data_IF_524260532860
#
_entry.id   IF_524260532860
#
_cell.length_a   1.000
_cell.length_b   1.000
_cell.length_c   1.000
_cell.angle_alpha   90.00
_cell.angle_beta   90.00
_cell.angle_gamma   90.00
#
_symmetry.space_group_name_H-M   'P 1'
#
loop_
_entity.id
_entity.type
_entity.pdbx_description
1 polymer ?
#
# COMPACT_ATOMS: atom_id res chain seq x y z
N UNK A 1 -6.00 -53.51 14.06
CA UNK A 1 -5.56 -54.68 12.82
C UNK A 1 -4.77 -54.46 11.49
N UNK A 2 -4.83 -55.14 10.92
CA UNK A 2 -3.43 -55.38 10.30
C UNK A 2 -3.58 -53.71 9.17
N UNK A 3 -2.71 -53.95 8.49
CA UNK A 3 -2.80 -52.68 7.26
C UNK A 3 -3.01 -53.51 5.89
N UNK A 4 -4.14 -52.82 5.21
CA UNK A 4 -4.30 -53.79 4.12
C UNK A 4 -3.53 -53.15 2.75
N UNK A 5 -3.56 -53.63 1.75
CA UNK A 5 -2.24 -52.80 0.54
C UNK A 5 -3.03 -52.05 0.24
N UNK A 6 -4.61 -51.90 -0.06
CA UNK A 6 -5.55 -50.66 -0.25
C UNK A 6 -5.10 -49.44 0.27
N UNK A 7 -4.67 -49.62 1.56
CA UNK A 7 -4.51 -48.52 2.78
C UNK A 7 -3.50 -47.68 2.69
N UNK A 8 -2.63 -48.26 2.01
CA UNK A 8 -0.68 -47.83 1.72
C UNK A 8 -1.79 -46.52 0.77
N UNK A 9 -1.12 -45.20 1.38
CA UNK A 9 -1.45 -44.10 0.29
C UNK A 9 -0.41 -43.68 -0.89
N UNK A 10 0.89 -44.29 -0.53
CA UNK A 10 1.81 -44.21 -1.06
C UNK A 10 3.10 -45.51 -1.30
N UNK A 11 3.96 -45.52 -1.72
CA UNK A 11 4.87 -46.34 -2.09
C UNK A 11 6.36 -45.66 -1.34
N UNK A 12 6.42 -46.65 -0.14
CA UNK A 12 7.53 -46.36 0.60
C UNK A 12 9.40 -47.15 0.22
N UNK A 13 10.41 -46.71 0.61
CA UNK A 13 12.05 -47.88 0.45
C UNK A 13 11.32 -48.67 1.46
N UNK A 14 11.80 -50.04 0.80
CA UNK A 14 11.83 -51.90 1.32
C UNK A 14 12.36 -51.61 2.80
N UNK A 15 13.22 -50.76 3.27
CA UNK A 15 14.06 -50.56 4.47
C UNK A 15 12.79 -49.64 5.78
N UNK A 16 11.60 -49.17 5.08
CA UNK A 16 10.56 -48.33 5.88
C UNK A 16 9.11 -49.43 5.70
N UNK A 17 8.69 -48.57 7.14
CA UNK A 17 7.44 -50.11 7.34
C UNK A 17 6.04 -49.04 7.52
N UNK A 18 4.93 -49.26 6.82
CA UNK A 18 4.17 -48.39 7.19
C UNK A 18 3.15 -49.19 8.82
N UNK A 19 3.05 -47.93 9.86
CA UNK A 19 2.64 -48.36 11.00
C UNK A 19 1.38 -47.29 11.49
N UNK A 20 0.76 -47.91 12.46
CA UNK A 20 -0.34 -47.12 12.87
C UNK A 20 0.30 -46.18 13.96
N UNK A 21 -0.19 -45.41 14.13
CA UNK A 21 0.29 -43.90 14.96
C UNK A 21 0.18 -44.77 16.59
N UNK A 22 -0.77 -45.18 16.92
CA UNK A 22 -1.24 -45.79 18.01
C UNK A 22 -0.40 -47.08 18.18
N UNK A 23 0.73 -47.88 17.37
CA UNK A 23 1.38 -48.96 17.99
C UNK A 23 2.91 -48.65 18.68
N UNK A 24 3.15 -47.09 18.01
CA UNK A 24 4.14 -46.60 18.27
C UNK A 24 4.30 -45.67 19.16
N UNK A 25 3.24 -45.41 19.97
CA UNK A 25 3.09 -43.87 21.02
C UNK A 25 1.76 -44.16 21.58
N UNK A 26 1.69 -43.70 22.95
CA UNK A 26 0.66 -43.28 23.17
C UNK A 26 0.29 -41.51 22.83
N UNK A 27 -0.74 -41.96 22.70
CA UNK A 27 -2.23 -40.85 22.83
C UNK A 27 -2.88 -40.47 24.00
N UNK A 28 -3.39 -39.22 24.33
CA UNK A 28 -4.29 -38.91 25.29
C UNK A 28 -4.83 -37.62 25.09
N UNK A 29 -6.12 -37.08 25.50
CA UNK A 29 -6.70 -35.98 25.17
C UNK A 29 -6.73 -35.29 26.33
N UNK A 30 -6.68 -33.91 26.49
CA UNK A 30 -6.38 -33.16 27.56
C UNK A 30 -7.08 -33.00 28.90
N UNK A 31 -7.02 -32.25 29.70
CA UNK A 31 -8.15 -31.65 30.68
C UNK A 31 -8.92 -31.20 30.78
N UNK A 32 -10.40 -31.39 30.82
CA UNK A 32 -11.38 -30.38 31.03
C UNK A 32 -11.40 -29.70 32.37
N UNK A 33 -11.41 -28.50 32.60
CA UNK A 33 -11.51 -27.39 33.96
C UNK A 33 -12.74 -26.38 33.32
N UNK A 34 -13.23 -26.05 34.58
CA UNK A 34 -14.33 -24.64 34.91
C UNK A 34 -13.53 -23.94 34.91
N UNK A 35 -14.42 -22.58 34.63
CA UNK A 35 -13.81 -21.24 34.43
C UNK A 35 -13.54 -21.12 35.99
N UNK A 36 -14.21 -21.65 37.17
CA UNK A 36 -13.55 -21.41 38.88
C UNK A 36 -13.14 -22.09 39.25
N UNK A 37 -12.43 -23.10 37.67
CA UNK A 37 -10.96 -23.69 38.45
C UNK A 37 -9.74 -23.29 38.51
N UNK A 38 -9.95 -21.74 37.40
CA UNK A 38 -8.61 -20.84 37.49
C UNK A 38 -8.49 -19.74 38.15
N UNK A 39 -6.72 -20.18 38.28
CA UNK A 39 -5.98 -18.95 39.28
C UNK A 39 -4.81 -18.66 38.84
N UNK A 40 -4.36 -17.39 39.66
CA UNK A 40 -3.10 -17.05 39.32
C UNK A 40 -2.16 -17.99 39.15
N UNK A 41 -2.27 -18.47 40.42
CA UNK A 41 -1.41 -19.73 41.11
C UNK A 41 -1.78 -21.27 41.05
N UNK A 42 -1.29 -21.81 40.46
CA UNK A 42 -1.49 -23.22 39.71
C UNK A 42 -0.85 -23.71 38.45
N UNK A 43 -0.78 -25.08 37.98
CA UNK A 43 -0.70 -25.44 37.32
C UNK A 43 -1.15 -25.24 35.90
N UNK A 44 0.13 -24.80 34.71
CA UNK A 44 -0.38 -24.58 33.46
C UNK A 44 -0.98 -25.04 32.44
N UNK A 45 -2.22 -24.95 32.08
CA UNK A 45 -2.57 -25.56 31.09
C UNK A 45 -2.70 -24.89 29.63
N UNK A 46 -1.60 -25.91 28.84
CA UNK A 46 -1.18 -25.93 27.53
C UNK A 46 -2.56 -25.73 26.34
N UNK A 47 -3.28 -24.56 25.66
CA UNK A 47 -4.50 -24.66 25.28
C UNK A 47 -3.84 -24.48 23.51
N UNK A 48 -4.83 -24.59 22.69
CA UNK A 48 -4.65 -24.07 20.76
C UNK A 48 -3.73 -22.77 20.59
N UNK A 49 -3.52 -21.64 21.49
CA UNK A 49 -3.45 -20.83 21.26
C UNK A 49 -1.60 -20.73 21.96
N UNK A 50 -1.19 -21.84 22.53
CA UNK A 50 0.69 -21.68 22.82
C UNK A 50 0.75 -22.67 21.95
N UNK A 51 0.48 -22.94 20.72
CA UNK A 51 0.77 -23.77 19.70
C UNK A 51 1.17 -22.96 18.57
N UNK A 52 1.98 -22.19 17.80
CA UNK A 52 2.33 -21.61 16.92
C UNK A 52 3.80 -21.46 16.08
N UNK A 53 3.10 -21.75 14.75
CA UNK A 53 4.56 -21.74 13.83
C UNK A 53 5.05 -23.30 14.10
N UNK A 54 4.39 -24.02 14.85
CA UNK A 54 4.84 -25.66 14.66
C UNK A 54 5.91 -25.64 16.05
N UNK A 55 5.91 -24.50 17.62
CA UNK A 55 6.58 -24.22 18.05
C UNK A 55 5.66 -23.71 19.50
N UNK A 56 5.80 -24.19 20.71
CA UNK A 56 5.33 -23.91 22.04
C UNK A 56 5.29 -21.79 22.04
N UNK A 57 4.24 -21.54 22.42
CA UNK A 57 4.57 -20.03 23.15
C UNK A 57 3.79 -19.78 24.51
N UNK A 58 4.73 -19.03 25.29
CA UNK A 58 4.09 -19.37 26.66
C UNK A 58 3.14 -17.69 27.04
N UNK A 59 2.68 -16.93 26.00
CA UNK A 59 2.71 -15.67 26.32
C UNK A 59 1.02 -15.57 26.86
N UNK A 60 0.01 -16.42 26.50
CA UNK A 60 -1.36 -16.41 26.45
C UNK A 60 -1.50 -17.73 27.44
N UNK A 61 -1.26 -17.66 28.88
CA UNK A 61 -1.57 -18.91 29.18
C UNK A 61 -2.62 -18.76 30.62
N UNK A 62 -3.29 -20.28 30.43
CA UNK A 62 -4.41 -20.18 31.91
C UNK A 62 -3.37 -20.96 33.10
N UNK A 63 -3.91 -21.27 34.17
CA UNK A 63 -3.45 -21.58 35.40
C UNK A 63 -4.53 -22.31 36.05
N UNK A 64 -4.42 -23.57 36.51
CA UNK A 64 -5.46 -24.42 37.01
C UNK A 64 -4.97 -24.90 38.83
N UNK A 65 -6.27 -24.28 39.36
CA UNK A 65 -5.98 -24.49 40.87
C UNK A 65 -6.82 -26.02 40.99
N UNK A 66 -6.35 -27.38 40.82
CA UNK A 66 -7.35 -28.73 40.99
C UNK A 66 -6.34 -30.17 40.69
N UNK A 67 -6.65 -31.17 41.31
CA UNK A 67 -6.09 -32.13 41.04
C UNK A 67 -6.08 -32.65 39.60
N UNK A 68 -4.90 -32.97 39.16
CA UNK A 68 -3.98 -33.59 37.88
C UNK A 68 -3.73 -34.85 37.47
N UNK A 69 -4.07 -35.54 37.04
CA UNK A 69 -4.32 -36.98 36.90
C UNK A 69 -2.42 -36.79 36.11
N UNK A 70 -1.79 -37.68 36.30
CA UNK A 70 -0.14 -38.01 35.91
C UNK A 70 -0.35 -37.84 34.00
N UNK A 71 -1.33 -38.95 33.68
CA UNK A 71 -1.48 -39.29 32.16
C UNK A 71 -2.14 -37.54 31.56
N UNK A 72 -2.38 -36.25 32.21
CA UNK A 72 -2.67 -35.29 31.72
C UNK A 72 -1.55 -34.23 31.61
N UNK A 73 -0.18 -34.77 32.54
CA UNK A 73 0.78 -34.40 32.43
C UNK A 73 1.52 -34.01 31.01
N UNK A 74 1.92 -32.82 31.52
CA UNK A 74 3.02 -32.89 29.74
C UNK A 74 4.54 -33.02 30.38
N UNK A 75 5.20 -34.04 29.07
CA UNK A 75 7.02 -33.86 29.47
C UNK A 75 7.31 -33.67 28.52
N UNK A 76 8.31 -33.15 28.58
CA UNK A 76 9.55 -32.54 27.41
C UNK A 76 9.61 -33.48 26.30
N UNK A 77 9.84 -33.54 25.57
CA UNK A 77 9.43 -34.14 23.72
C UNK A 77 8.20 -34.88 23.75
N UNK A 78 7.30 -34.39 24.29
CA UNK A 78 5.79 -34.90 23.86
C UNK A 78 5.55 -34.06 22.62
N UNK A 79 4.22 -34.26 21.77
CA UNK A 79 3.88 -33.74 20.65
C UNK A 79 2.57 -33.29 21.26
N UNK A 80 2.31 -31.87 21.40
CA UNK A 80 0.81 -31.31 21.20
C UNK A 80 0.30 -31.23 20.15
N UNK A 81 -1.04 -31.52 19.51
CA UNK A 81 -1.96 -31.64 18.15
C UNK A 81 -3.07 -30.47 19.04
N UNK A 82 -3.26 -30.01 18.37
CA UNK A 82 -4.78 -29.25 17.97
C UNK A 82 -5.78 -29.75 17.91
N UNK A 83 -6.37 -30.75 18.96
CA UNK A 83 -7.74 -31.93 18.80
C UNK A 83 -8.88 -30.98 18.29
N UNK A 84 -9.06 -29.91 18.61
CA UNK A 84 -10.32 -29.23 18.02
C UNK A 84 -10.37 -27.73 18.18
N UNK A 85 -10.33 -27.05 17.37
CA UNK A 85 -10.73 -25.67 16.91
C UNK A 85 -12.03 -25.41 16.30
N UNK A 86 -12.38 -24.03 16.48
CA UNK A 86 -13.77 -23.38 15.92
C UNK A 86 -12.94 -23.36 14.16
N UNK A 87 -11.78 -23.37 13.83
CA UNK A 87 -11.00 -23.18 12.54
C UNK A 87 -10.81 -24.20 12.34
N UNK A 88 -10.68 -25.12 10.98
CA UNK A 88 -10.81 -25.85 10.50
C UNK A 88 -9.23 -25.80 10.14
N UNK A 89 -8.30 -24.56 9.50
CA UNK A 89 -7.18 -24.62 9.48
C UNK A 89 -6.30 -24.37 11.23
N UNK A 90 -6.66 -24.23 12.02
CA UNK A 90 -5.93 -24.40 13.10
C UNK A 90 -5.96 -26.02 13.82
N UNK A 91 -6.93 -27.05 13.49
CA UNK A 91 -6.94 -28.57 13.65
C UNK A 91 -5.69 -29.22 13.18
N UNK A 92 -4.83 -29.99 14.07
CA UNK A 92 -4.00 -30.15 13.50
C UNK A 92 -2.72 -30.01 14.03
N UNK A 93 -2.74 -28.35 13.99
CA UNK A 93 -1.24 -27.94 14.19
C UNK A 93 -0.61 -28.97 15.07
N UNK A 94 0.69 -28.76 15.84
CA UNK A 94 1.21 -29.78 16.42
C UNK A 94 2.57 -28.59 16.68
N UNK A 95 3.25 -28.82 17.95
CA UNK A 95 4.64 -28.28 18.70
C UNK A 95 4.99 -29.37 19.55
N UNK A 96 6.48 -29.80 19.64
CA UNK A 96 6.47 -30.60 21.07
C UNK A 96 7.07 -29.73 22.17
N UNK A 97 6.59 -30.43 22.89
CA UNK A 97 6.93 -29.49 24.04
C UNK A 97 8.27 -29.25 24.94
N UNK A 98 9.15 -28.63 25.10
CA UNK A 98 10.27 -28.19 25.50
C UNK A 98 10.02 -27.80 27.75
N UNK A 99 9.28 -27.66 27.54
CA UNK A 99 9.11 -27.38 29.09
C UNK A 99 8.26 -28.94 30.12
N UNK A 100 8.62 -29.16 31.28
CA UNK A 100 7.88 -29.71 32.01
C UNK A 100 7.34 -28.92 33.05
N UNK A 101 6.10 -30.00 33.58
CA UNK A 101 5.52 -29.31 34.67
C UNK A 101 4.11 -28.69 34.59
N UNK A 102 3.41 -28.80 33.07
CA UNK A 102 2.66 -28.01 32.16
C UNK A 102 1.38 -29.36 32.35
N UNK A 103 0.08 -29.26 31.92
CA UNK A 103 -0.79 -29.94 31.54
C UNK A 103 -1.37 -29.81 30.51
N UNK A 104 -2.69 -29.85 29.46
CA UNK A 104 -2.72 -29.86 28.14
C UNK A 104 -4.64 -29.60 28.69
N UNK A 105 -5.25 -28.43 27.80
CA UNK A 105 -6.86 -29.08 28.04
C UNK A 105 -7.53 -29.95 27.04
N UNK A 106 -8.33 -29.61 26.85
CA UNK A 106 -9.55 -30.82 26.64
C UNK A 106 -9.94 -30.96 24.58
N UNK A 107 -8.93 -29.56 24.40
CA UNK A 107 -8.89 -28.97 22.69
C UNK A 107 -7.69 -29.35 21.64
N UNK A 108 -7.30 -30.19 23.08
CA UNK A 108 -5.74 -30.65 22.90
C UNK A 108 -5.44 -32.17 22.63
N UNK A 109 -4.52 -32.71 22.28
CA UNK A 109 -4.13 -34.10 22.34
C UNK A 109 -2.96 -34.32 22.53
N UNK A 110 -2.11 -35.06 23.26
CA UNK A 110 -0.64 -35.48 23.34
C UNK A 110 -0.21 -36.75 22.61
N UNK A 111 0.82 -36.83 21.67
CA UNK A 111 1.26 -38.20 21.44
C UNK A 111 2.55 -38.57 22.20
N UNK A 112 3.49 -39.23 22.42
CA UNK A 112 4.45 -39.65 23.26
C UNK A 112 4.67 -41.07 22.90
N UNK A 113 6.37 -41.05 22.13
CA UNK A 113 6.72 -41.62 21.88
C UNK A 113 8.38 -41.49 21.69
N UNK A 114 8.97 -42.87 21.40
CA UNK A 114 10.51 -42.41 21.32
C UNK A 114 11.10 -41.76 20.20
N UNK A 115 10.38 -41.68 19.25
CA UNK A 115 10.66 -41.35 17.80
C UNK A 115 9.44 -39.71 17.40
N UNK A 116 9.34 -39.34 18.72
CA UNK A 116 8.52 -37.83 18.26
C UNK A 116 9.39 -37.06 17.67
N UNK A 117 11.19 -36.84 17.86
CA UNK A 117 11.38 -35.37 16.76
C UNK A 117 11.27 -36.05 14.88
N UNK A 118 10.93 -37.17 15.01
CA UNK A 118 10.82 -37.59 13.36
C UNK A 118 8.91 -37.02 13.21
N UNK A 119 8.24 -38.17 13.85
CA UNK A 119 6.92 -38.19 13.59
C UNK A 119 6.39 -36.64 13.77
N UNK A 120 6.77 -35.24 14.19
CA UNK A 120 6.86 -34.28 14.81
C UNK A 120 6.77 -34.10 13.09
N UNK A 121 7.44 -33.93 11.97
CA UNK A 121 7.40 -33.77 10.65
C UNK A 121 6.93 -34.24 9.67
N UNK A 122 6.15 -35.72 10.55
CA UNK A 122 4.81 -36.28 9.74
C UNK A 122 3.33 -35.80 9.91
N UNK A 123 3.25 -35.50 11.28
CA UNK A 123 2.11 -35.01 11.59
C UNK A 123 2.38 -33.70 11.44
N UNK A 124 3.24 -32.71 10.82
CA UNK A 124 3.27 -31.46 10.06
C UNK A 124 3.02 -31.34 8.56
N UNK A 125 3.15 -32.58 8.26
CA UNK A 125 2.70 -32.73 6.45
C UNK A 125 1.40 -32.79 5.72
N UNK A 126 1.36 -32.52 5.03
CA UNK A 126 0.20 -31.64 4.02
C UNK A 126 -0.22 -33.54 4.07
N UNK A 127 0.70 -34.54 3.76
CA UNK A 127 -0.23 -36.19 3.92
C UNK A 127 -0.98 -36.33 5.16
N UNK A 128 -0.06 -36.25 6.19
CA UNK A 128 -0.98 -36.30 7.32
C UNK A 128 -2.67 -35.33 7.70
N UNK A 129 -2.24 -34.36 7.58
CA UNK A 129 -3.23 -33.41 7.71
C UNK A 129 -4.33 -33.77 7.42
N UNK A 130 -4.35 -34.14 5.57
CA UNK A 130 -5.44 -34.48 4.42
C UNK A 130 -5.73 -35.87 4.72
N UNK A 131 -4.80 -36.96 5.99
CA UNK A 131 -5.67 -38.16 5.90
C UNK A 131 -6.43 -38.21 6.88
N UNK A 132 -6.23 -37.21 8.05
CA UNK A 132 -6.94 -36.60 9.16
C UNK A 132 -8.45 -35.78 8.72
N UNK A 133 -8.39 -34.93 8.03
CA UNK A 133 -9.29 -34.22 7.86
C UNK A 133 -10.11 -34.13 6.25
N UNK A 134 -10.00 -35.01 5.52
CA UNK A 134 -10.10 -34.95 4.48
C UNK A 134 -10.08 -34.28 3.43
N UNK A 135 -10.08 -33.83 2.45
CA UNK A 135 -9.92 -33.12 1.15
C UNK A 135 -11.52 -32.64 0.64
N UNK A 136 -12.40 -33.21 1.01
CA UNK A 136 -13.35 -32.88 0.81
C UNK A 136 -14.37 -31.53 1.80
N UNK A 137 -14.22 -30.15 0.82
CA UNK A 137 -15.07 -29.01 1.85
C UNK A 137 -16.36 -29.10 2.14
N UNK A 138 -16.76 -30.72 2.35
CA UNK A 138 -18.18 -30.67 2.94
C UNK A 138 -18.74 -31.43 4.59
N UNK A 139 -17.52 -31.83 5.00
CA UNK A 139 -17.59 -32.42 6.82
C UNK A 139 -17.48 -31.17 7.28
N UNK A 140 -18.38 -31.01 8.73
CA UNK A 140 -18.49 -30.13 9.88
C UNK A 140 -17.68 -30.72 11.06
N UNK A 141 -16.62 -31.52 10.32
CA UNK A 141 -15.53 -32.33 11.60
C UNK A 141 -14.40 -30.69 11.80
N UNK A 142 -14.24 -30.18 12.71
CA UNK A 142 -13.28 -29.82 13.43
C UNK A 142 -12.57 -29.60 14.27
N UNK A 143 -12.43 -31.76 14.49
CA UNK A 143 -12.01 -32.08 15.48
C UNK A 143 -11.57 -33.60 15.14
N UNK A 144 -10.02 -33.81 15.88
CA UNK A 144 -9.50 -35.35 15.61
C UNK A 144 -9.54 -35.74 17.08
N UNK A 145 -10.19 -37.62 16.72
CA UNK A 145 -10.16 -37.64 17.80
C UNK A 145 -9.22 -38.81 18.11
N UNK A 146 -9.30 -39.51 19.32
CA UNK A 146 -8.40 -40.45 19.80
C UNK A 146 -7.95 -41.44 18.71
N UNK A 147 -9.00 -42.03 18.87
CA UNK A 147 -9.21 -43.32 17.65
C UNK A 147 -8.75 -43.00 16.24
N UNK A 148 -8.76 -41.49 15.88
CA UNK A 148 -8.58 -41.01 14.71
C UNK A 148 -6.96 -41.15 14.37
N UNK A 149 -6.25 -40.04 15.25
CA UNK A 149 -4.67 -40.54 15.70
C UNK A 149 -4.20 -41.44 15.63
N UNK A 150 -4.78 -43.20 16.65
CA UNK A 150 -4.58 -43.85 16.89
C UNK A 150 -4.12 -44.95 15.34
N UNK A 151 -5.34 -44.74 14.66
CA UNK A 151 -5.11 -45.47 13.20
C UNK A 151 -4.80 -44.84 12.79
N UNK A 152 -4.36 -43.67 12.15
CA UNK A 152 -3.17 -42.68 11.37
C UNK A 152 -2.28 -43.21 10.88
N UNK A 153 -2.19 -43.53 9.41
CA UNK A 153 -0.95 -44.51 9.14
C UNK A 153 0.29 -43.50 8.78
N UNK A 154 1.90 -43.66 9.36
CA UNK A 154 2.58 -42.99 9.26
C UNK A 154 3.79 -43.94 8.76
N UNK A 155 4.97 -43.53 7.89
CA UNK A 155 5.51 -44.03 7.34
C UNK A 155 6.73 -43.97 8.25
N UNK A 156 7.27 -45.16 8.98
CA UNK A 156 8.92 -45.41 9.64
C UNK A 156 9.79 -46.03 9.11
N UNK A 157 10.65 -44.80 9.15
CA UNK A 157 12.32 -45.62 8.66
C UNK A 157 13.14 -46.35 10.13
N UNK A 158 14.30 -47.15 9.37
CA UNK A 158 14.87 -47.37 10.72
C UNK A 158 15.50 -46.00 11.47
N UNK A 159 15.66 -46.22 12.78
CA UNK A 159 15.67 -45.02 13.66
C UNK A 159 17.34 -44.34 13.38
N UNK A 160 18.13 -45.19 12.44
CA UNK A 160 19.42 -44.57 12.16
C UNK A 160 19.21 -43.29 11.07
N UNK A 161 18.32 -43.37 10.30
CA UNK A 161 17.26 -42.50 9.07
C UNK A 161 16.78 -41.50 9.68
N UNK A 162 15.65 -42.06 10.33
CA UNK A 162 15.07 -40.82 11.01
C UNK A 162 15.77 -40.00 11.87
N UNK A 163 17.05 -39.99 12.26
CA UNK A 163 17.88 -39.02 13.12
C UNK A 163 18.92 -38.02 11.55
N UNK A 164 18.99 -38.62 10.72
CA UNK A 164 19.42 -38.41 9.17
C UNK A 164 18.68 -37.30 8.58
N UNK A 165 17.06 -38.04 8.67
CA UNK A 165 16.07 -36.99 8.07
C UNK A 165 15.77 -35.98 9.02
N UNK A 166 15.29 -35.79 10.39
CA UNK A 166 15.02 -34.49 10.80
C UNK A 166 16.30 -33.59 10.85
N UNK A 167 17.83 -34.58 11.22
CA UNK A 167 18.68 -33.66 11.25
C UNK A 167 19.30 -32.66 9.64
N UNK A 168 18.17 -33.21 8.56
CA UNK A 168 18.37 -32.68 7.25
C UNK A 168 17.15 -31.56 7.54
N UNK A 169 16.00 -31.98 7.42
CA UNK A 169 14.98 -31.15 7.78
C UNK A 169 15.55 -29.54 8.68
N UNK A 170 15.92 -29.87 9.91
CA UNK A 170 16.50 -29.06 10.80
C UNK A 170 17.84 -28.22 9.91
N UNK A 171 18.56 -28.35 9.37
CA UNK A 171 19.54 -27.89 8.12
C UNK A 171 18.79 -27.07 7.20
N UNK A 172 17.61 -27.34 6.48
CA UNK A 172 16.89 -27.04 5.09
C UNK A 172 15.85 -25.72 5.81
N UNK A 173 15.55 -25.92 7.20
CA UNK A 173 14.02 -25.23 7.19
C UNK A 173 14.49 -23.81 7.40
N UNK A 174 15.86 -23.04 8.10
CA UNK A 174 16.27 -22.09 8.43
C UNK A 174 16.53 -21.37 6.67
N UNK A 175 16.88 -22.20 6.14
CA UNK A 175 17.27 -21.51 4.75
C UNK A 175 15.67 -20.99 3.57
N UNK A 176 15.02 -21.92 4.36
CA UNK A 176 13.34 -22.22 3.44
C UNK A 176 13.13 -20.48 3.78
N UNK A 177 13.17 -20.63 5.58
CA UNK A 177 12.50 -19.34 6.21
C UNK A 177 13.10 -18.28 5.43
N UNK A 178 14.82 -17.82 5.61
CA UNK A 178 15.36 -16.69 4.93
C UNK A 178 15.30 -16.35 3.38
N UNK A 179 14.95 -17.57 2.50
CA UNK A 179 14.14 -17.26 1.45
C UNK A 179 12.96 -16.71 1.06
N UNK A 180 12.19 -17.30 2.14
CA UNK A 180 10.95 -16.70 1.94
C UNK A 180 10.75 -15.59 2.67
N UNK A 181 11.63 -14.46 3.17
CA UNK A 181 11.90 -12.88 3.78
C UNK A 181 12.53 -12.24 2.20
N UNK A 182 13.46 -12.87 1.37
CA UNK A 182 14.32 -12.72 0.81
C UNK A 182 12.90 -12.42 -0.38
N UNK A 183 12.25 -13.64 -0.17
CA UNK A 183 11.03 -13.04 -1.82
C UNK A 183 10.00 -12.18 -1.59
N UNK A 184 9.59 -12.10 -0.33
CA UNK A 184 8.80 -11.24 0.28
C UNK A 184 9.36 -9.97 -0.29
N UNK A 185 10.42 -9.16 0.33
CA UNK A 185 11.30 -7.90 -0.38
C UNK A 185 11.12 -7.83 -1.54
N UNK A 186 11.89 -8.67 -2.46
CA UNK A 186 11.75 -8.72 -3.77
C UNK A 186 10.49 -8.36 -4.39
N UNK A 187 9.66 -9.08 -3.93
CA UNK A 187 8.39 -8.83 -4.38
C UNK A 187 7.66 -7.04 -3.94
N UNK A 188 8.17 -7.04 -3.10
CA UNK A 188 7.94 -5.80 -2.32
C UNK A 188 8.48 -4.31 -3.21
N UNK A 189 9.72 -4.47 -3.07
CA UNK A 189 11.10 -4.09 -4.71
C UNK A 189 9.57 -4.03 -5.43
N UNK A 190 9.73 -5.19 -6.45
CA UNK A 190 9.41 -5.20 -7.66
C UNK A 190 8.04 -4.04 -7.68
N UNK A 191 6.81 -4.73 -7.48
CA UNK A 191 5.76 -4.07 -6.78
C UNK A 191 5.77 -2.07 -6.48
N UNK A 192 6.89 -2.09 -6.12
CA UNK A 192 7.08 -0.20 -6.31
C UNK A 192 8.11 0.16 -7.02
N UNK A 193 8.40 -0.61 -7.50
CA UNK A 193 9.81 -0.16 -8.76
C UNK A 193 9.71 0.58 -9.89
N UNK A 194 8.43 0.64 -10.41
CA UNK A 194 7.67 1.63 -11.61
C UNK A 194 7.65 2.68 -11.12
N UNK A 195 6.75 2.85 -9.48
CA UNK A 195 6.75 4.46 -9.27
C UNK A 195 7.96 4.81 -8.80
N UNK A 196 8.67 4.48 -7.96
CA UNK A 196 10.03 4.79 -7.74
C UNK A 196 10.86 5.42 -9.01
N UNK A 197 11.09 4.83 -9.67
CA UNK A 197 11.66 5.18 -11.38
C UNK A 197 10.80 6.15 -11.74
N UNK A 198 9.40 5.84 -11.93
CA UNK A 198 9.41 7.19 -11.78
C UNK A 198 9.72 8.54 -10.97
N UNK A 199 9.15 8.15 -9.93
CA UNK A 199 8.94 9.89 -8.98
C UNK A 199 10.93 10.03 -9.24
N UNK A 200 12.11 9.11 -9.91
CA UNK A 200 13.68 9.35 -9.90
C UNK A 200 13.88 10.31 -10.97
N UNK A 201 13.05 9.70 -12.60
CA UNK A 201 13.43 10.05 -13.37
C UNK A 201 12.33 12.24 -13.68
N UNK A 202 11.27 11.86 -12.62
CA UNK A 202 10.95 13.35 -12.98
C UNK A 202 11.80 14.67 -11.83
N UNK A 203 12.29 13.57 -10.75
CA UNK A 203 13.66 14.75 -9.99
C UNK A 203 14.99 14.80 -10.30
N UNK A 204 15.40 13.78 -11.77
CA UNK A 204 16.34 14.26 -12.31
C UNK A 204 15.47 15.24 -13.17
N UNK A 205 14.65 15.73 -13.73
CA UNK A 205 14.50 16.47 -15.04
C UNK A 205 14.29 17.59 -13.98
N UNK A 206 13.62 18.01 -12.89
CA UNK A 206 13.41 19.30 -12.05
C UNK A 206 14.73 19.98 -11.80
N UNK A 207 16.39 18.82 -11.22
CA UNK A 207 17.32 18.98 -10.99
C UNK A 207 18.15 19.26 -12.37
N UNK A 208 17.46 19.04 -13.49
CA UNK A 208 18.08 19.73 -14.99
C UNK A 208 19.05 18.11 -15.02
N UNK A 209 19.10 17.53 -15.15
CA UNK A 209 19.83 15.91 -15.20
C UNK A 209 19.37 15.35 -15.58
N UNK A 210 18.57 15.73 -16.37
CA UNK A 210 17.47 14.76 -17.11
C UNK A 210 18.08 14.40 -19.04
N UNK A 211 18.44 15.94 -19.26
CA UNK A 211 18.95 16.26 -20.63
C UNK A 211 20.41 16.68 -20.52
N UNK A 212 21.21 17.04 -21.70
CA UNK A 212 22.11 17.78 -22.04
C UNK A 212 21.81 18.88 -21.27
N UNK A 213 23.19 19.92 -20.82
CA UNK A 213 22.66 21.37 -21.02
C UNK A 213 23.59 21.84 -22.10
N UNK A 214 22.84 23.00 -22.75
CA UNK A 214 23.42 23.49 -23.93
C UNK A 214 23.26 24.92 -23.95
N UNK A 215 24.90 25.44 -23.92
CA UNK A 215 24.32 27.02 -23.51
C UNK A 215 24.38 27.81 -24.45
N UNK A 216 24.04 27.54 -26.00
CA UNK A 216 23.33 28.34 -27.41
C UNK A 216 21.77 28.38 -27.15
N UNK A 217 21.18 27.69 -25.98
CA UNK A 217 19.98 27.71 -25.65
C UNK A 217 19.47 28.57 -24.59
N UNK A 218 20.59 29.92 -24.44
CA UNK A 218 20.33 30.85 -23.33
C UNK A 218 20.29 30.18 -22.00
N UNK A 219 19.62 31.17 -21.26
CA UNK A 219 19.58 31.08 -19.53
C UNK A 219 18.07 31.61 -19.39
N UNK A 220 17.88 30.33 -17.96
CA UNK A 220 16.35 30.98 -17.41
C UNK A 220 16.03 32.01 -16.64
N UNK A 221 17.83 33.43 -16.85
CA UNK A 221 17.40 34.27 -16.22
C UNK A 221 16.42 35.32 -17.62
N UNK A 222 17.31 35.01 -18.61
CA UNK A 222 16.43 35.19 -19.70
C UNK A 222 15.06 35.37 -20.08
N UNK A 223 14.65 34.28 -19.21
CA UNK A 223 13.26 33.57 -19.92
C UNK A 223 12.12 34.19 -18.78
N UNK A 224 12.99 34.66 -18.02
CA UNK A 224 12.33 35.13 -16.80
C UNK A 224 11.81 36.57 -16.92
N UNK A 225 12.88 37.49 -17.27
CA UNK A 225 12.74 38.44 -17.71
C UNK A 225 11.65 38.68 -18.49
N UNK A 226 11.85 37.82 -19.80
CA UNK A 226 10.47 37.80 -21.14
C UNK A 226 9.17 37.62 -20.08
N UNK A 227 8.99 36.80 -19.08
CA UNK A 227 7.47 36.77 -18.59
C UNK A 227 7.48 37.85 -17.69
N UNK A 228 8.16 38.42 -17.43
CA UNK A 228 8.22 39.63 -16.26
C UNK A 228 7.59 40.48 -17.24
N UNK A 229 8.25 40.91 -18.44
CA UNK A 229 7.75 41.74 -18.97
C UNK A 229 6.38 41.58 -19.77
N UNK A 230 6.02 40.82 -19.52
CA UNK A 230 4.56 39.94 -20.38
C UNK A 230 3.45 40.68 -19.18
N UNK A 231 4.21 40.03 -18.03
CA UNK A 231 3.26 40.16 -16.85
C UNK A 231 3.15 41.81 -16.38
N UNK A 232 4.09 42.90 -16.59
CA UNK A 232 4.08 44.22 -16.67
C UNK A 232 3.11 44.60 -18.11
N UNK A 233 2.86 43.81 -19.17
CA UNK A 233 2.35 44.50 -20.17
C UNK A 233 0.93 44.33 -19.92
N UNK A 234 0.16 42.79 -19.46
CA UNK A 234 -0.94 42.30 -19.06
C UNK A 234 -1.37 43.22 -18.01
N UNK A 235 -0.78 43.78 -16.91
CA UNK A 235 -0.86 44.54 -15.81
C UNK A 235 -1.34 45.90 -16.39
N UNK A 236 -0.29 46.86 -17.40
CA UNK A 236 -0.89 47.83 -17.98
C UNK A 236 -2.04 47.92 -18.80
N UNK A 237 -2.41 46.98 -19.38
CA UNK A 237 -3.72 46.82 -20.50
C UNK A 237 -4.71 46.50 -19.08
N UNK A 238 -4.54 46.26 -17.86
CA UNK A 238 -5.96 46.23 -17.35
C UNK A 238 -6.23 44.71 -17.14
N UNK A 239 -5.25 43.74 -18.15
CA UNK A 239 -5.90 42.04 -17.77
C UNK A 239 -5.24 41.84 -16.41
N UNK A 240 -4.99 41.72 -16.18
CA UNK A 240 -4.47 40.93 -14.55
C UNK A 240 -4.17 42.64 -13.28
N UNK A 241 -4.70 42.32 -12.26
CA UNK A 241 -4.03 42.95 -11.32
C UNK A 241 -3.06 43.65 -10.67
N UNK A 242 -2.53 44.29 -10.18
CA UNK A 242 -1.47 44.70 -9.93
C UNK A 242 -1.14 43.91 -8.45
N UNK A 243 -0.16 43.36 -8.41
CA UNK A 243 0.19 42.55 -7.35
C UNK A 243 1.32 43.17 -6.16
N UNK A 244 1.65 42.91 -5.26
CA UNK A 244 2.28 43.40 -4.52
C UNK A 244 3.99 42.47 -4.87
N UNK A 245 5.22 42.70 -5.09
CA UNK A 245 6.10 41.45 -5.45
C UNK A 245 6.30 41.13 -4.56
N UNK A 246 6.76 40.01 -4.79
CA UNK A 246 6.98 38.40 -3.68
C UNK A 246 8.61 38.76 -2.78
N UNK A 247 8.77 37.98 -1.98
CA UNK A 247 9.78 38.16 -1.60
C UNK A 247 11.09 37.80 -2.46
N UNK A 248 12.62 38.23 -1.92
CA UNK A 248 13.77 37.61 -2.85
C UNK A 248 14.01 36.36 -2.10
N UNK A 249 14.48 34.94 -3.23
CA UNK A 249 14.77 33.85 -3.10
C UNK A 249 16.36 34.23 -2.50
N UNK A 250 16.04 33.92 -0.27
CA UNK A 250 17.47 33.57 -0.03
C UNK A 250 18.25 31.75 -0.21
N UNK A 251 19.49 32.09 -0.43
CA UNK A 251 20.21 30.76 -0.49
C UNK A 251 19.27 29.68 0.43
N UNK A 252 19.23 29.98 1.42
CA UNK A 252 19.00 28.59 2.29
C UNK A 252 17.26 28.29 2.30
N UNK A 253 16.91 28.86 1.24
CA UNK A 253 15.28 28.84 0.62
C UNK A 253 15.34 27.62 -0.23
N UNK A 254 16.81 27.71 -1.42
CA UNK A 254 16.59 26.98 -2.39
C UNK A 254 17.01 25.42 -1.85
N UNK A 255 15.81 24.46 -2.04
CA UNK A 255 15.62 22.68 -2.23
C UNK A 255 17.34 22.27 -2.32
N UNK A 256 17.88 22.88 -3.29
CA UNK A 256 18.81 21.87 -4.49
C UNK A 256 19.32 22.50 -5.59
N UNK A 257 20.76 22.38 -5.75
CA UNK A 257 21.16 22.72 -7.24
C UNK A 257 20.56 22.23 -8.26
N UNK A 258 20.93 23.75 -9.00
CA UNK A 258 20.36 23.87 -10.33
C UNK A 258 21.93 24.23 -11.09
N UNK A 259 21.63 23.83 -12.56
CA UNK A 259 22.44 24.29 -13.96
C UNK A 259 23.13 25.31 -13.73
N UNK A 260 23.65 26.17 -13.75
CA UNK A 260 24.38 27.60 -13.86
C UNK A 260 23.30 28.47 -14.61
N UNK A 261 22.79 27.86 -16.02
CA UNK A 261 21.83 28.44 -17.20
C UNK A 261 20.82 28.70 -16.44
N UNK A 262 20.03 28.04 -15.87
CA UNK A 262 18.98 28.06 -14.78
C UNK A 262 18.54 29.02 -13.55
N UNK A 263 17.41 29.42 -13.34
CA UNK A 263 17.14 30.17 -12.62
C UNK A 263 16.08 29.76 -11.23
N UNK A 264 16.61 30.36 -10.33
CA UNK A 264 15.12 29.79 -9.23
C UNK A 264 13.85 31.27 -9.50
N UNK A 265 12.56 30.93 -9.18
CA UNK A 265 11.54 32.03 -9.38
C UNK A 265 10.74 31.30 -8.51
N UNK A 266 10.11 32.45 -8.00
CA UNK A 266 8.47 32.16 -7.55
C UNK A 266 7.60 31.82 -8.20
N UNK A 267 6.71 30.59 -7.50
CA UNK A 267 5.40 30.10 -8.47
C UNK A 267 4.21 31.43 -8.40
N UNK A 268 4.34 32.31 -7.96
CA UNK A 268 3.02 32.99 -8.25
C UNK A 268 3.61 34.42 -9.04
N UNK A 269 5.15 34.28 -9.46
CA UNK A 269 5.45 35.33 -10.83
C UNK A 269 5.68 34.64 -12.17
N UNK A 270 4.73 33.62 -12.03
CA UNK A 270 4.62 32.37 -13.32
C UNK A 270 3.00 32.90 -13.99
N UNK A 271 2.45 32.98 -13.60
CA UNK A 271 1.00 33.16 -13.88
C UNK A 271 0.33 34.39 -13.14
N UNK A 272 -1.01 34.26 -13.36
CA UNK A 272 -2.30 34.67 -12.13
C UNK A 272 -3.27 33.74 -12.35
N UNK A 273 -3.64 33.60 -11.31
CA UNK A 273 -4.28 32.98 -10.40
C UNK A 273 -5.57 32.85 -9.53
N UNK A 274 -6.50 32.71 -9.90
CA UNK A 274 -7.80 32.56 -9.28
C UNK A 274 -8.40 31.31 -8.73
N UNK A 275 -8.63 31.44 -7.47
CA UNK A 275 -9.47 30.21 -6.71
C UNK A 275 -11.01 30.66 -7.06
N UNK A 276 -11.61 29.34 -7.37
CA UNK A 276 -13.23 29.84 -7.56
C UNK A 276 -13.91 30.71 -6.31
N UNK A 277 -15.28 30.98 -6.76
CA UNK A 277 -16.12 31.61 -5.80
C UNK A 277 -16.63 30.99 -3.99
N UNK A 278 -16.32 31.46 -3.40
CA UNK A 278 -16.92 30.98 -1.87
C UNK A 278 -18.32 30.49 -2.31
N UNK A 279 -18.32 29.14 -1.49
CA UNK A 279 -19.79 28.35 -1.68
C UNK A 279 -21.10 29.02 -1.79
N UNK A 280 -21.01 30.15 -0.83
CA UNK A 280 -22.64 30.43 -0.75
C UNK A 280 -22.40 31.40 -2.30
N UNK A 281 -21.57 31.81 -2.98
CA UNK A 281 -22.29 32.59 -4.02
C UNK A 281 -22.61 31.66 -5.19
N UNK A 282 -22.84 30.70 -5.21
CA UNK A 282 -22.96 29.19 -6.12
C UNK A 282 -24.04 28.37 -5.52
N UNK A 283 -24.86 28.17 -5.09
CA UNK A 283 -25.63 27.55 -4.70
C UNK A 283 -26.49 26.37 -5.36
N UNK A 284 -26.93 25.68 -5.16
CA UNK A 284 -28.08 24.55 -6.02
C UNK A 284 -29.08 24.91 -6.09
N UNK A 285 -29.50 26.27 -5.65
CA UNK A 285 -31.08 26.87 -5.80
C UNK A 285 -31.06 27.86 -7.19
N UNK A 286 -29.87 28.22 -7.66
CA UNK A 286 -29.30 29.03 -8.43
C UNK A 286 -28.96 28.73 -10.05
N UNK A 287 -28.86 27.39 -9.98
CA UNK A 287 -28.47 26.38 -11.18
C UNK A 287 -29.86 26.42 -12.36
N UNK A 288 -29.85 26.91 -13.31
CA UNK A 288 -30.65 26.53 -14.25
C UNK A 288 -30.23 25.45 -15.45
N UNK A 289 -31.68 25.14 -16.19
CA UNK A 289 -31.18 23.99 -17.28
C UNK A 289 -30.46 24.57 -18.71
N UNK A 290 -29.82 23.75 -19.37
CA UNK A 290 -29.17 24.50 -19.96
C UNK A 290 -29.58 25.60 -21.52
N UNK A 291 -29.49 26.37 -21.91
CA UNK A 291 -31.00 26.74 -22.76
C UNK A 291 -29.74 28.16 -23.63
N UNK A 292 -30.41 29.25 -23.79
CA UNK A 292 -30.22 30.05 -24.70
C UNK A 292 -29.62 31.40 -23.85
N UNK A 293 -28.15 31.77 -23.91
CA UNK A 293 -27.89 32.51 -22.42
C UNK A 293 -27.66 32.22 -21.06
N UNK A 294 -27.60 30.54 -20.74
CA UNK A 294 -26.93 29.89 -20.06
C UNK A 294 -25.50 30.19 -19.44
N UNK A 295 -24.80 29.96 -18.55
CA UNK A 295 -23.12 30.05 -18.37
C UNK A 295 -22.99 28.57 -17.83
N UNK A 296 -22.48 28.16 -18.07
CA UNK A 296 -21.39 26.86 -17.65
C UNK A 296 -20.99 27.16 -16.26
N UNK A 297 -21.01 26.21 -15.44
CA UNK A 297 -20.07 25.93 -14.27
C UNK A 297 -19.00 24.75 -14.21
N UNK A 298 -18.11 24.66 -14.03
CA UNK A 298 -17.24 23.86 -14.62
C UNK A 298 -16.91 23.49 -12.98
N UNK A 299 -16.58 22.37 -12.95
CA UNK A 299 -16.31 21.77 -11.51
C UNK A 299 -15.08 20.48 -11.77
N UNK A 300 -14.72 20.38 -10.50
CA UNK A 300 -13.94 19.00 -10.72
C UNK A 300 -13.66 18.15 -11.66
N UNK A 301 -14.87 17.75 -12.05
CA UNK A 301 -14.63 16.62 -12.51
C UNK A 301 -14.27 16.80 -14.04
N UNK A 302 -14.31 18.35 -14.66
CA UNK A 302 -13.83 18.20 -15.65
C UNK A 302 -12.19 18.64 -15.66
N UNK A 303 -12.14 18.88 -14.72
CA UNK A 303 -10.07 18.61 -14.50
C UNK A 303 -9.40 17.34 -14.34
N UNK A 304 -10.29 16.62 -13.65
CA UNK A 304 -9.96 15.28 -13.33
C UNK A 304 -10.22 14.16 -14.51
N UNK A 305 -11.16 14.48 -15.61
CA UNK A 305 -11.36 13.54 -16.51
C UNK A 305 -10.52 14.25 -17.74
N UNK A 306 -10.20 15.45 -17.64
CA UNK A 306 -9.71 16.35 -18.70
C UNK A 306 -10.81 16.34 -19.38
N UNK A 307 -12.06 16.81 -19.57
CA UNK A 307 -12.83 16.74 -19.97
C UNK A 307 -13.87 17.90 -19.94
N UNK A 308 -14.03 19.37 -21.24
CA UNK A 308 -14.72 20.35 -21.04
C UNK A 308 -16.01 19.97 -21.41
N UNK A 309 -16.99 19.03 -21.65
CA UNK A 309 -17.83 18.60 -22.54
C UNK A 309 -18.92 18.22 -20.87
N UNK A 310 -18.21 17.55 -20.08
CA UNK A 310 -18.81 17.34 -18.82
C UNK A 310 -19.46 18.31 -17.58
N UNK A 311 -20.65 17.86 -17.58
CA UNK A 311 -21.72 18.58 -16.78
C UNK A 311 -22.69 19.47 -16.68
N UNK A 312 -23.93 19.50 -15.74
CA UNK A 312 -25.47 20.00 -16.41
C UNK A 312 -25.77 21.09 -15.88
N UNK A 313 -24.47 21.77 -14.45
CA UNK A 313 -24.39 22.88 -14.13
C UNK A 313 -24.58 23.98 -15.13
N UNK A 314 -25.69 25.25 -15.02
CA UNK A 314 -25.70 26.48 -15.79
C UNK A 314 -25.89 27.49 -14.83
N UNK A 315 -25.60 28.57 -14.80
CA UNK A 315 -26.09 30.02 -14.09
C UNK A 315 -26.79 30.87 -15.00
N UNK A 316 -27.30 31.90 -14.58
CA UNK A 316 -28.32 32.86 -15.62
C UNK A 316 -27.09 33.99 -16.01
N UNK A 317 -27.48 34.06 -16.78
CA UNK A 317 -26.69 35.49 -17.73
C UNK A 317 -26.13 36.76 -17.23
N UNK A 318 -27.10 36.60 -16.09
CA UNK A 318 -27.34 38.60 -15.80
C UNK A 318 -26.83 38.19 -14.32
N UNK A 319 -26.62 37.17 -13.77
CA UNK A 319 -26.46 37.07 -12.53
C UNK A 319 -24.43 36.78 -12.83
N UNK A 320 -24.38 36.33 -13.85
CA UNK A 320 -22.68 35.78 -14.33
C UNK A 320 -22.18 37.28 -14.90
N UNK A 321 -22.58 38.40 -15.17
CA UNK A 321 -22.20 39.70 -15.90
C UNK A 321 -21.92 40.42 -14.39
N UNK A 322 -23.17 40.47 -13.54
CA UNK A 322 -22.98 41.04 -12.44
C UNK A 322 -21.98 40.85 -11.28
N UNK A 323 -21.63 39.65 -11.26
CA UNK A 323 -20.96 38.67 -10.23
C UNK A 323 -19.95 37.76 -10.70
N UNK A 324 -20.05 37.05 -11.54
CA UNK A 324 -19.21 35.68 -11.97
C UNK A 324 -18.41 36.31 -12.65
N UNK A 325 -18.42 37.66 -13.33
CA UNK A 325 -17.73 37.27 -14.75
C UNK A 325 -16.12 37.58 -14.06
N UNK A 326 -15.88 37.61 -13.23
CA UNK A 326 -14.28 37.10 -12.65
C UNK A 326 -13.94 36.41 -12.44
N UNK A 327 -14.87 34.86 -12.77
CA UNK A 327 -14.41 33.26 -12.14
C UNK A 327 -14.29 33.06 -14.16
N UNK A 328 -14.79 34.05 -14.91
CA UNK A 328 -14.64 33.34 -16.18
C UNK A 328 -13.53 32.09 -16.96
N UNK A 329 -13.82 31.31 -17.60
CA UNK A 329 -12.33 30.58 -17.94
C UNK A 329 -12.53 30.68 -19.48
N UNK A 330 -10.87 31.25 -20.25
CA UNK A 330 -10.72 31.21 -21.54
C UNK A 330 -9.53 30.44 -22.09
N UNK A 331 -9.91 29.99 -23.56
CA UNK A 331 -8.84 29.04 -23.94
C UNK A 331 -7.44 29.42 -23.47
N UNK A 332 -6.68 28.24 -23.29
CA UNK A 332 -5.27 27.97 -22.61
C UNK A 332 -5.30 28.37 -21.05
N UNK A 333 -6.34 28.37 -20.39
CA UNK A 333 -6.55 28.37 -18.79
C UNK A 333 -6.71 27.16 -18.87
N UNK A 334 -5.74 26.84 -17.18
CA UNK A 334 -5.61 26.12 -16.86
C UNK A 334 -6.33 25.98 -15.31
N UNK A 335 -7.26 24.81 -15.33
CA UNK A 335 -8.39 24.71 -14.41
C UNK A 335 -8.09 23.33 -13.24
N UNK A 336 -7.77 23.57 -12.17
CA UNK A 336 -7.47 22.78 -11.29
C UNK A 336 -8.00 22.19 -9.94
N UNK A 337 -8.22 21.28 -9.92
CA UNK A 337 -8.94 20.54 -8.81
C UNK A 337 -8.35 21.14 -7.28
N UNK A 338 -8.94 21.32 -6.54
CA UNK A 338 -8.79 22.08 -5.52
C UNK A 338 -9.24 21.23 -3.88
N UNK A 339 -10.30 19.93 -3.91
CA UNK A 339 -11.32 19.73 -3.17
C UNK A 339 -10.79 18.01 -3.36
N UNK A 340 -10.91 17.29 -2.68
CA UNK A 340 -11.03 15.74 -2.92
C UNK A 340 -9.92 14.74 -3.76
N UNK A 341 -9.73 14.68 -4.51
CA UNK A 341 -8.71 14.26 -5.82
C UNK A 341 -7.91 15.50 -5.84
N UNK A 342 -7.05 16.27 -5.39
CA UNK A 342 -6.11 17.16 -5.11
C UNK A 342 -4.90 17.35 -6.64
N UNK A 343 -4.87 18.85 -7.23
CA UNK A 343 -3.95 19.11 -8.27
C UNK A 343 -3.98 18.48 -9.69
N UNK A 344 -5.48 17.69 -10.03
CA UNK A 344 -5.84 17.70 -11.68
C UNK A 344 -5.78 18.65 -12.20
N UNK A 345 -5.05 18.64 -13.65
CA UNK A 345 -4.99 19.67 -14.17
C UNK A 345 -5.74 19.64 -15.25
N UNK A 346 -6.27 20.55 -16.00
CA UNK A 346 -6.43 20.52 -17.48
C UNK A 346 -6.03 21.54 -18.15
N UNK A 347 -5.65 22.02 -19.52
CA UNK A 347 -5.79 22.73 -20.16
C UNK A 347 -6.98 23.15 -21.01
N UNK A 348 -7.59 23.85 -20.94
CA UNK A 348 -8.79 24.27 -21.46
C UNK A 348 -8.83 24.35 -22.98
N UNK A 349 -9.04 23.83 -24.05
CA UNK A 349 -9.52 23.85 -25.44
C UNK A 349 -9.90 25.15 -25.98
N UNK A 350 -9.48 25.28 -27.47
CA UNK A 350 -9.47 26.68 -28.01
C UNK A 350 -10.83 26.51 -28.24
N UNK A 351 -11.94 25.59 -28.24
CA UNK A 351 -13.25 25.60 -28.23
C UNK A 351 -14.26 24.80 -27.19
N UNK A 352 -14.75 25.45 -26.49
CA UNK A 352 -16.12 24.84 -25.03
C UNK A 352 -16.99 26.12 -24.85
N UNK A 353 -17.41 25.82 -23.98
CA UNK A 353 -19.11 26.02 -23.77
C UNK A 353 -18.57 27.75 -22.89
N UNK A 354 -18.70 28.72 -22.93
CA UNK A 354 -18.18 29.72 -22.19
C UNK A 354 -18.80 29.61 -20.78
N UNK A 355 -18.07 29.75 -19.64
CA UNK A 355 -18.39 29.16 -18.26
C UNK A 355 -17.36 29.71 -17.48
N UNK A 356 -17.55 29.75 -15.88
CA UNK A 356 -17.05 29.61 -14.81
C UNK A 356 -16.50 28.74 -14.50
N UNK A 357 -15.36 28.66 -13.30
CA UNK A 357 -14.73 27.95 -12.28
C UNK A 357 -16.03 27.55 -11.28
N UNK A 358 -15.93 26.76 -10.48
CA UNK A 358 -17.17 26.61 -9.28
C UNK A 358 -15.78 26.75 -8.02
N UNK A 359 -16.07 26.60 -6.86
CA UNK A 359 -15.68 26.50 -5.52
C UNK A 359 -14.62 25.16 -5.31
N UNK A 360 -14.54 24.39 -6.09
CA UNK A 360 -13.88 23.27 -6.04
C UNK A 360 -12.37 23.41 -6.52
N UNK A 361 -12.57 24.69 -7.64
CA UNK A 361 -11.17 24.64 -8.47
C UNK A 361 -10.85 25.99 -8.73
N UNK A 362 -9.78 26.28 -9.18
CA UNK A 362 -8.30 27.11 -8.64
C UNK A 362 -8.44 27.35 -10.50
N UNK A 363 -8.56 28.85 -10.85
CA UNK A 363 -7.94 28.83 -12.52
C UNK A 363 -6.54 29.18 -12.67
N UNK A 364 -5.61 29.10 -13.53
CA UNK A 364 -4.72 29.18 -13.71
C UNK A 364 -4.20 30.29 -14.96
N UNK A 365 -3.64 30.84 -15.23
CA UNK A 365 -3.07 31.22 -16.72
C UNK A 365 -1.59 31.48 -16.17
N UNK A 366 -1.05 31.12 -17.15
CA UNK A 366 0.67 31.19 -17.36
C UNK A 366 0.97 32.11 -18.39
N UNK A 367 1.96 33.23 -17.61
CA UNK A 367 2.88 34.47 -18.42
C UNK A 367 3.08 33.58 -19.71
N UNK A 368 2.91 33.94 -21.33
CA UNK A 368 4.13 33.40 -22.17
C UNK A 368 5.33 34.12 -21.98
N UNK A 369 6.80 33.42 -22.03
CA UNK A 369 6.87 32.23 -23.43
C UNK A 369 7.10 31.22 -22.10
N UNK A 370 6.29 31.10 -21.14
CA UNK A 370 7.10 29.84 -20.13
C UNK A 370 6.14 28.46 -20.85
N UNK A 371 6.89 27.30 -21.05
CA UNK A 371 6.42 26.47 -21.66
C UNK A 371 5.36 25.06 -20.91
N UNK A 372 4.23 25.95 -20.99
CA UNK A 372 2.80 24.58 -20.09
C UNK A 372 3.04 23.77 -19.65
N UNK A 373 3.30 22.31 -20.67
CA UNK A 373 3.67 21.14 -20.53
C UNK A 373 5.36 21.06 -19.23
N UNK A 374 5.90 21.63 -19.15
CA UNK A 374 6.89 21.73 -18.38
C UNK A 374 6.54 22.17 -16.77
N UNK A 375 5.73 23.82 -17.14
CA UNK A 375 4.73 23.91 -16.02
C UNK A 375 4.20 22.70 -14.83
N UNK A 376 3.33 21.96 -15.82
CA UNK A 376 2.71 21.30 -15.51
C UNK A 376 3.64 20.03 -14.93
N UNK A 377 4.32 19.44 -15.72
CA UNK A 377 5.19 18.37 -14.84
C UNK A 377 5.90 18.77 -13.21
N UNK A 378 6.26 19.85 -13.43
CA UNK A 378 6.51 20.62 -12.33
C UNK A 378 5.69 20.87 -11.17
N UNK A 379 4.63 21.34 -11.42
CA UNK A 379 3.70 21.44 -10.42
C UNK A 379 2.98 20.26 -10.10
N UNK A 380 2.40 19.19 -11.04
CA UNK A 380 1.80 17.59 -9.56
C UNK A 380 3.30 17.37 -9.68
N UNK A 381 4.16 17.28 -10.31
CA UNK A 381 5.82 16.79 -9.06
C UNK A 381 5.02 17.48 -7.68
N UNK A 382 5.40 18.48 -7.56
CA UNK A 382 6.09 19.16 -6.13
C UNK A 382 4.31 19.39 -5.02
N UNK A 383 3.74 19.08 -5.84
CA UNK A 383 2.26 19.13 -5.19
C UNK A 383 2.16 17.85 -4.55
N UNK A 384 2.09 16.73 -5.31
CA UNK A 384 2.36 15.19 -5.06
C UNK A 384 3.29 14.91 -3.89
N UNK A 385 4.63 15.70 -3.89
CA UNK A 385 5.51 15.41 -2.86
C UNK A 385 5.54 16.25 -2.08
N UNK A 386 4.93 17.12 -1.76
CA UNK A 386 4.35 17.78 -0.53
C UNK A 386 3.30 17.69 -0.03
N UNK A 387 2.39 16.27 -0.59
CA UNK A 387 1.36 16.08 -0.29
C UNK A 387 1.61 14.51 0.42
N UNK A 388 2.45 13.81 0.33
CA UNK A 388 3.46 13.05 1.39
C UNK A 388 4.15 13.29 2.06
N UNK A 389 4.68 14.53 2.37
CA UNK A 389 5.96 15.31 3.27
C UNK A 389 4.75 15.68 4.72
N UNK A 390 3.55 16.04 4.01
CA UNK A 390 2.91 17.22 4.95
C UNK A 390 1.67 16.00 6.06
N UNK A 391 1.83 14.55 5.51
CA UNK A 391 1.20 13.23 6.46
C UNK A 391 1.71 12.39 6.88
N UNK A 392 1.88 13.23 8.16
CA UNK A 392 1.95 11.90 9.61
C UNK A 392 0.50 11.33 9.80
N UNK A 393 -0.03 10.47 8.89
CA UNK A 393 -1.02 10.31 8.65
C UNK A 393 -2.65 10.67 8.13
N UNK A 394 -2.40 11.66 7.61
CA UNK A 394 -3.85 11.68 6.83
C UNK A 394 -3.80 12.43 5.22
N UNK A 395 -4.56 12.24 4.42
CA UNK A 395 -4.47 12.98 3.16
C UNK A 395 -4.86 14.09 2.86
N UNK A 396 -4.05 15.38 2.38
CA UNK A 396 -4.08 16.05 2.23
C UNK A 396 -5.42 16.46 1.76
N UNK A 397 -6.37 17.11 2.34
CA UNK A 397 -7.54 17.48 1.83
C UNK A 397 -7.82 18.43 1.31
N UNK A 398 -7.12 19.31 0.75
CA UNK A 398 -7.20 20.53 -0.03
C UNK A 398 -6.11 20.75 -0.09
N UNK A 399 -6.16 21.75 -1.69
CA UNK A 399 -4.55 22.63 -2.03
C UNK A 399 -4.26 23.48 -1.17
N UNK A 400 -2.35 24.06 -0.69
CA UNK A 400 -2.21 24.72 0.10
C UNK A 400 -2.96 26.31 -0.30
N UNK A 401 -3.23 27.01 1.26
CA UNK A 401 -3.91 27.75 0.39
C UNK A 401 -2.88 28.90 -0.55
N UNK A 402 -3.42 29.72 -1.51
CA UNK A 402 -2.44 30.00 -2.50
C UNK A 402 -1.14 31.38 -1.80
N UNK A 403 -1.63 31.28 -0.50
CA UNK A 403 -0.84 32.45 -0.28
C UNK A 403 0.95 31.88 0.13
N UNK A 404 0.86 30.37 0.52
CA UNK A 404 1.30 29.65 0.67
C UNK A 404 2.34 29.22 -0.96
N UNK A 405 1.17 28.81 -1.99
CA UNK A 405 1.47 27.76 -2.83
C UNK A 405 2.41 28.93 -3.96
N UNK A 406 2.15 30.37 -3.98
CA UNK A 406 2.46 31.54 -4.25
C UNK A 406 4.18 31.62 -4.34
N UNK A 407 4.45 30.92 -2.95
CA UNK A 407 5.95 31.35 -2.49
C UNK A 407 6.59 29.76 -2.74
N UNK A 408 6.08 29.13 -3.54
CA UNK A 408 6.91 28.19 -4.19
C UNK A 408 7.99 28.42 -5.04
N UNK A 409 9.35 27.57 -5.02
CA UNK A 409 10.33 27.97 -5.68
C UNK A 409 9.99 27.13 -7.32
N UNK A 410 10.55 27.50 -8.38
CA UNK A 410 10.40 26.67 -9.28
C UNK A 410 11.33 26.95 -9.97
N UNK A 411 12.60 25.97 -10.49
CA UNK A 411 13.27 25.96 -11.45
C UNK A 411 13.19 26.04 -12.63
N UNK A 412 13.43 27.58 -13.17
CA UNK A 412 13.34 27.46 -15.00
C UNK A 412 14.66 27.04 -15.36
N UNK A 413 14.38 26.64 -16.28
CA UNK A 413 15.52 26.10 -17.55
C UNK A 413 15.44 27.21 -18.85
N UNK A 414 15.98 27.43 -19.80
CA UNK A 414 15.45 27.70 -21.02
C UNK A 414 14.52 27.48 -21.52
N UNK A 415 14.12 27.97 -22.85
CA UNK A 415 12.73 27.54 -23.21
C UNK A 415 12.95 26.31 -24.27
N UNK A 416 14.28 26.77 -24.62
CA UNK A 416 14.72 25.52 -25.48
C UNK A 416 14.52 23.79 -24.67
N UNK A 417 15.44 24.03 -24.17
CA UNK A 417 15.43 23.01 -22.74
C UNK A 417 14.06 22.16 -21.87
N UNK A 418 13.28 23.15 -21.92
CA UNK A 418 11.75 22.92 -21.19
C UNK A 418 11.39 22.36 -22.30
N UNK A 419 11.47 21.90 -23.37
CA UNK A 419 11.21 21.25 -24.55
C UNK A 419 11.63 19.98 -24.60
N UNK A 420 12.61 19.82 -24.73
CA UNK A 420 13.38 18.89 -24.32
C UNK A 420 13.20 17.72 -23.38
N UNK A 421 13.30 18.49 -21.96
CA UNK A 421 12.65 17.96 -21.02
C UNK A 421 11.32 17.30 -20.59
N UNK A 422 10.20 17.70 -21.47
CA UNK A 422 9.01 17.34 -21.69
C UNK A 422 8.92 16.16 -22.58
N UNK A 423 9.75 16.28 -23.77
CA UNK A 423 10.24 15.38 -25.00
C UNK A 423 10.63 13.81 -24.69
N UNK A 424 11.53 14.30 -23.52
CA UNK A 424 12.65 13.39 -22.18
C UNK A 424 11.88 12.43 -21.87
N UNK A 425 10.56 13.23 -21.23
CA UNK A 425 9.82 12.41 -20.21
C UNK A 425 8.60 11.91 -20.78
N UNK A 426 7.92 12.48 -22.52
CA UNK A 426 7.64 11.57 -23.15
C UNK A 426 7.78 10.42 -22.95
N UNK A 427 9.15 10.42 -23.28
CA UNK A 427 9.45 8.99 -24.22
C UNK A 427 9.65 7.97 -22.62
N UNK A 428 10.36 8.35 -21.70
CA UNK A 428 10.34 7.32 -20.27
C UNK A 428 9.46 7.09 -19.97
N UNK A 429 8.42 7.91 -19.17
CA UNK A 429 7.18 7.89 -18.53
C UNK A 429 5.91 6.26 -18.95
N UNK A 430 6.02 6.74 -20.71
CA UNK A 430 5.67 5.36 -20.71
C UNK A 430 6.44 3.82 -20.44
N UNK A 431 7.69 3.97 -20.51
CA UNK A 431 8.62 2.85 -20.02
C UNK A 431 8.48 2.18 -18.88
N UNK A 432 8.28 3.07 -17.52
CA UNK A 432 8.24 2.97 -16.02
C UNK A 432 7.10 2.31 -15.90
N UNK A 433 6.18 2.67 -17.06
CA UNK A 433 4.91 1.86 -16.50
C UNK A 433 4.67 0.55 -17.27
N UNK A 434 5.38 0.34 -17.77
CA UNK A 434 5.46 -1.30 -18.15
C UNK A 434 6.16 -2.20 -17.78
N UNK A 435 6.66 -1.43 -16.73
CA UNK A 435 7.70 -2.32 -15.65
C UNK A 435 7.00 -2.84 -14.77
N UNK A 436 5.46 -2.82 -14.69
CA UNK A 436 4.33 -2.95 -13.48
C UNK A 436 4.45 -4.88 -14.23
#
# INVERSE_FOLDING_TARGET
MPIEEKDIPFDIPETWRWVRLGTIGYTNIGLTYRPKDQTMDGVIVLRSSNIQNGKMVYEDIVKVNMEIPDNKMCKVGDILICARNGSKRLVGKSAIVDKAGMSFGAFIAIFRSVCNQYIIHVINSAYFRNSLLGDTGTTTINQITQDMLKNSLVPLPPLAEQKRIVAKIEELLPLIDRYAVAYEKLEQFNAKFPEDMKESVLQYAIQGKLVEQRPEEGTGEELYRQIQTEKQRLTKEGKIKKEKPLPEIAENEKPYDIPDNWTWVRFGDLGSYKKGPFGSAITKSMFVPKGNGAIKVYEQKNAIQKDATLGDYYIRRDYFESKMKGFEVFPGDIIVSCAGTIGETYVMPDKFEQGIINQALMRMKIFEPLYIPYFLTFFDFVLKKNARSGSKGSAIKNIPPFEILKNYLVPIPPLAEQKRIVAKLEEILPLCERLK
#
